data_IF_142974751035
#
_entry.id   IF_142974751035
#
_cell.length_a   1.000
_cell.length_b   1.000
_cell.length_c   1.000
_cell.angle_alpha   90.00
_cell.angle_beta   90.00
_cell.angle_gamma   90.00
#
_symmetry.space_group_name_H-M   'P 1'
#
loop_
_entity.id
_entity.type
_entity.pdbx_description
1 polymer ?
#
# COMPACT_ATOMS: atom_id res chain seq x y z
N UNK A 1 1.18 -15.48 2.71
CA UNK A 1 0.65 -13.98 2.75
C UNK A 1 0.72 -13.59 3.17
N UNK A 2 1.47 -11.89 2.82
CA UNK A 2 1.28 -11.41 3.56
C UNK A 2 0.61 -9.64 3.07
N UNK A 3 1.00 -9.18 4.36
CA UNK A 3 0.36 -7.39 4.48
C UNK A 3 1.91 -6.36 4.36
N UNK A 4 1.27 -5.46 3.78
CA UNK A 4 2.51 -4.24 3.73
C UNK A 4 1.54 -2.64 3.64
N UNK A 5 1.99 -2.01 4.68
CA UNK A 5 1.78 -0.70 4.49
C UNK A 5 2.75 0.21 3.62
N UNK A 6 2.58 0.85 2.41
CA UNK A 6 3.40 1.53 1.65
C UNK A 6 2.41 3.48 1.48
N UNK A 7 3.19 3.84 1.54
CA UNK A 7 3.37 5.48 1.45
C UNK A 7 4.25 6.12 0.86
N UNK A 8 3.95 7.10 -0.09
CA UNK A 8 5.19 8.06 -1.23
C UNK A 8 4.14 8.65 -1.50
N UNK A 9 5.43 9.80 -1.40
CA UNK A 9 5.29 11.21 -1.65
C UNK A 9 6.42 12.28 -2.44
N UNK A 10 5.99 13.04 -3.10
CA UNK A 10 6.96 13.76 -3.78
C UNK A 10 7.58 15.00 -3.07
N UNK A 11 8.91 15.13 -3.13
CA UNK A 11 8.90 16.36 -2.08
C UNK A 11 9.38 17.39 -3.45
N UNK A 12 8.98 18.70 -2.65
CA UNK A 12 9.34 19.72 -3.38
C UNK A 12 8.25 20.36 -4.54
N UNK A 13 7.38 19.43 -4.76
CA UNK A 13 6.06 20.23 -5.62
C UNK A 13 4.87 20.63 -5.06
N UNK A 14 5.21 21.72 -4.66
CA UNK A 14 3.98 22.24 -3.54
C UNK A 14 3.09 21.27 -2.35
N UNK A 15 1.93 21.30 -1.61
CA UNK A 15 1.40 21.18 -0.89
C UNK A 15 0.29 20.41 -1.58
N UNK A 16 -0.51 20.65 -2.43
CA UNK A 16 -1.13 19.86 -3.30
C UNK A 16 -0.21 18.34 -3.87
N UNK A 17 -0.08 17.35 -3.04
CA UNK A 17 0.29 16.17 -3.94
C UNK A 17 -0.83 14.94 -4.23
N UNK A 18 -1.76 15.08 -4.09
CA UNK A 18 -2.86 13.88 -4.15
C UNK A 18 -3.08 13.50 -5.85
N UNK A 19 -2.62 14.49 -6.83
CA UNK A 19 -2.71 13.90 -7.90
C UNK A 19 -1.46 12.71 -8.00
N UNK A 20 -0.46 12.96 -7.75
CA UNK A 20 0.14 11.91 -7.07
C UNK A 20 0.01 10.76 -6.52
N UNK A 21 -0.18 10.64 -6.10
CA UNK A 21 -0.69 9.77 -5.09
C UNK A 21 -1.82 9.23 -5.86
N UNK A 22 -3.15 9.44 -6.37
CA UNK A 22 -3.66 9.29 -7.42
C UNK A 22 -3.45 8.37 -8.88
N UNK A 23 -2.50 9.18 -9.34
CA UNK A 23 -1.50 8.01 -10.16
C UNK A 23 -0.94 6.86 -9.63
N UNK A 24 0.02 6.94 -8.73
CA UNK A 24 1.02 5.31 -8.32
C UNK A 24 -0.35 4.69 -7.80
N UNK A 25 -1.71 4.70 -7.16
CA UNK A 25 -2.67 3.83 -6.77
C UNK A 25 -3.25 3.26 -8.41
N UNK A 26 -3.52 3.99 -8.94
CA UNK A 26 -4.21 3.58 -10.13
C UNK A 26 -2.96 2.64 -11.14
N UNK A 27 -1.77 3.06 -10.94
CA UNK A 27 -0.77 2.03 -11.25
C UNK A 27 -0.23 1.01 -10.49
N UNK A 28 -0.78 1.36 -9.05
CA UNK A 28 -0.16 -0.29 -8.91
C UNK A 28 -1.74 -1.27 -8.54
N UNK A 29 -3.08 -0.90 -8.79
CA UNK A 29 -4.10 -1.54 -9.03
C UNK A 29 -4.11 -2.56 -10.78
N UNK A 30 -3.18 -2.33 -11.30
CA UNK A 30 -3.04 -3.36 -12.34
C UNK A 30 -2.29 -4.36 -12.06
N UNK A 31 -1.23 -4.66 -10.85
CA UNK A 31 -0.42 -5.27 -11.24
C UNK A 31 -1.40 -6.73 -10.42
N UNK A 32 -0.88 -7.64 -11.34
CA UNK A 32 -1.75 -8.58 -11.13
C UNK A 32 -1.18 -9.63 -10.03
N UNK A 33 -2.38 -10.11 -8.82
CA UNK A 33 -2.16 -10.94 -7.85
C UNK A 33 -1.64 -10.03 -6.47
N UNK A 34 -2.17 -8.35 -6.40
CA UNK A 34 -1.82 -7.38 -6.13
C UNK A 34 -3.09 -7.17 -5.18
N UNK A 35 -3.55 -6.77 -4.31
CA UNK A 35 -5.01 -6.09 -3.49
C UNK A 35 -4.18 -4.92 -2.95
N UNK A 36 -5.05 -3.64 -3.36
CA UNK A 36 -4.84 -2.36 -2.77
C UNK A 36 -5.80 -1.98 -1.91
N UNK A 37 -5.84 -1.40 -0.81
CA UNK A 37 -6.96 -0.41 -0.15
C UNK A 37 -6.02 0.99 0.41
N UNK A 38 -6.45 1.77 -0.23
CA UNK A 38 -5.95 3.09 0.15
C UNK A 38 -7.46 3.73 1.50
N UNK A 39 -6.17 4.27 2.58
CA UNK A 39 -5.91 4.79 3.72
C UNK A 39 -5.85 6.33 3.66
N UNK A 40 -6.32 7.23 4.39
CA UNK A 40 -5.96 8.45 4.49
C UNK A 40 -4.13 9.08 5.03
N UNK A 41 -3.44 8.05 5.06
CA UNK A 41 -2.13 8.41 5.31
C UNK A 41 -1.50 7.39 4.42
N UNK A 42 -2.04 6.29 3.64
CA UNK A 42 -0.86 4.98 3.33
C UNK A 42 -2.02 3.98 2.15
N UNK A 43 -1.38 3.87 1.65
CA UNK A 43 -1.81 2.02 1.23
C UNK A 43 -1.38 0.88 1.46
N UNK A 44 -2.28 0.19 1.80
CA UNK A 44 -2.65 -1.42 2.51
C UNK A 44 -2.65 -2.57 1.16
N UNK A 45 -1.26 -2.98 1.32
CA UNK A 45 -1.17 -3.41 0.16
C UNK A 45 -1.14 -5.76 0.63
N UNK A 46 -1.75 -6.59 -0.11
CA UNK A 46 -1.83 -7.91 0.16
C UNK A 46 -1.48 -8.80 -1.04
N UNK A 47 -0.60 -9.51 -0.80
CA UNK A 47 -0.16 -10.28 -2.16
C UNK A 47 0.08 -11.68 -1.44
N UNK A 48 0.87 -12.71 -2.15
CA UNK A 48 1.40 -14.42 -1.69
C UNK A 48 2.86 -13.83 -1.77
N UNK A 49 3.49 -12.73 -2.36
CA UNK A 49 5.06 -12.44 -2.52
C UNK A 49 5.30 -11.20 -2.40
N UNK A 50 6.65 -11.05 -1.50
CA UNK A 50 7.42 -9.68 -1.22
C UNK A 50 7.42 -9.40 -2.89
N UNK A 51 7.86 -9.90 -4.17
CA UNK A 51 7.96 -9.72 -5.52
C UNK A 51 7.19 -8.62 -5.91
N UNK A 52 5.70 -9.31 -5.80
CA UNK A 52 4.38 -7.88 -5.79
C UNK A 52 4.26 -7.24 -5.25
N UNK A 53 5.19 -6.91 -3.91
CA UNK A 53 5.11 -5.69 -3.20
C UNK A 53 6.56 -4.42 -3.74
N UNK A 54 7.12 -5.53 -3.80
CA UNK A 54 8.29 -4.22 -4.29
C UNK A 54 8.01 -3.85 -5.73
N UNK A 55 7.26 -4.85 -6.96
CA UNK A 55 7.15 -3.93 -8.20
C UNK A 55 5.76 -3.17 -7.96
N UNK A 56 4.87 -2.85 -6.95
CA UNK A 56 4.13 -2.20 -6.54
C UNK A 56 4.84 -0.72 -6.24
N UNK A 57 5.93 -0.76 -5.63
CA UNK A 57 7.03 0.31 -5.20
C UNK A 57 7.56 0.65 -5.80
N UNK A 58 8.07 0.00 -7.38
CA UNK A 58 8.87 0.66 -8.12
C UNK A 58 8.01 1.28 -9.07
N UNK A 59 6.81 0.73 -9.48
CA UNK A 59 5.92 1.66 -10.24
C UNK A 59 5.38 2.64 -10.03
N UNK A 60 5.28 2.55 -8.50
CA UNK A 60 4.69 3.68 -8.16
C UNK A 60 6.01 5.01 -7.98
N UNK A 61 6.83 4.72 -7.97
CA UNK A 61 8.23 5.55 -8.62
C UNK A 61 8.24 6.05 -9.32
N UNK A 62 8.43 5.34 -10.72
CA UNK A 62 8.20 5.28 -11.88
C UNK A 62 7.31 6.44 -12.31
N UNK A 63 6.21 6.28 -11.88
CA UNK A 63 4.88 7.02 -12.24
C UNK A 63 5.11 8.43 -11.54
N UNK A 64 5.68 9.03 -10.16
CA UNK A 64 5.71 10.12 -10.08
C UNK A 64 7.12 10.79 -10.65
N UNK A 65 8.56 9.78 -10.76
CA UNK A 65 9.50 10.62 -11.72
C UNK A 65 8.56 11.05 -13.10
N UNK A 66 7.66 9.78 -13.77
CA UNK A 66 7.67 10.75 -15.46
C UNK A 66 6.28 11.75 -15.14
N UNK A 67 5.72 12.34 -13.70
CA UNK A 67 5.00 12.94 -13.92
C UNK A 67 5.90 14.75 -12.98
N UNK A 68 7.44 14.38 -13.31
CA UNK A 68 8.21 15.56 -12.87
C UNK A 68 8.69 15.53 -11.67
N UNK A 69 8.35 14.66 -10.73
CA UNK A 69 9.16 14.48 -9.45
C UNK A 69 10.45 14.35 -9.04
N UNK A 70 11.10 15.21 -8.95
CA UNK A 70 12.79 15.58 -8.50
C UNK A 70 13.19 15.07 -6.93
N UNK A 71 12.59 14.63 -6.75
CA UNK A 71 12.95 13.62 -5.36
C UNK A 71 12.03 13.18 -4.89
N UNK A 72 11.32 11.76 -4.24
CA UNK A 72 10.43 10.98 -4.31
C UNK A 72 11.04 10.60 -2.31
N UNK A 73 10.17 10.30 -1.90
CA UNK A 73 10.29 9.30 -0.56
C UNK A 73 9.28 8.59 -0.43
N UNK A 74 9.56 7.81 0.12
CA UNK A 74 8.62 6.19 0.61
C UNK A 74 9.34 5.84 1.78
N UNK A 75 7.81 5.02 2.63
CA UNK A 75 7.99 3.89 3.44
C UNK A 75 7.16 2.76 2.55
N UNK A 76 7.65 1.84 3.02
CA UNK A 76 7.61 0.45 3.21
C UNK A 76 7.69 -0.22 4.30
N UNK A 77 6.49 -0.91 4.76
CA UNK A 77 6.28 -2.12 6.13
C UNK A 77 5.90 -3.23 5.78
N UNK A 78 6.79 -4.23 5.89
CA UNK A 78 6.00 -5.74 5.33
C UNK A 78 5.68 -6.38 6.58
N UNK A 79 4.69 -7.14 7.08
CA UNK A 79 4.38 -7.43 8.08
C UNK A 79 4.02 -9.62 7.10
N UNK A 80 4.90 -9.94 7.24
CA UNK A 80 4.79 -11.58 6.90
C UNK A 80 5.44 -12.48 8.07
N UNK A 81 3.95 -13.33 7.97
CA UNK A 81 3.63 -14.49 8.92
C UNK A 81 4.43 -15.91 8.29
N UNK A 82 5.04 -16.54 8.88
CA UNK A 82 5.41 -17.66 8.42
C UNK A 82 4.65 -18.76 9.36
N UNK A 83 4.22 -18.75 10.45
CA UNK A 83 3.51 -19.39 11.12
C UNK A 83 2.17 -19.69 10.89
N UNK A 84 1.65 -18.45 10.48
CA UNK A 84 0.16 -18.76 9.59
C UNK A 84 -0.51 -18.03 8.28
N UNK A 85 -0.88 -18.83 7.55
CA UNK A 85 -1.31 -17.98 6.31
C UNK A 85 -2.72 -17.51 6.88
N UNK A 86 -2.66 -15.69 6.89
CA UNK A 86 -3.80 -14.68 7.04
C UNK A 86 -4.51 -14.63 5.77
N UNK A 87 -5.03 -13.70 5.69
CA UNK A 87 -5.55 -12.95 4.58
C UNK A 87 -6.10 -11.58 5.67
N UNK A 88 -5.95 -10.40 4.89
CA UNK A 88 -6.08 -9.40 6.01
C UNK A 88 -7.69 -9.09 6.08
N UNK A 89 -9.05 -9.93 5.38
CA UNK A 89 -10.03 -10.15 5.69
C UNK A 89 -9.99 -10.83 6.96
N UNK A 90 -9.15 -11.17 7.71
CA UNK A 90 -9.15 -12.05 8.54
C UNK A 90 -8.75 -11.25 10.22
N UNK A 91 -8.21 -10.02 9.53
CA UNK A 91 -7.37 -9.32 10.40
C UNK A 91 -8.73 -8.22 11.37
N UNK A 92 -9.53 -7.98 9.57
CA UNK A 92 -10.54 -7.37 9.87
C UNK A 92 -11.98 -7.64 11.00
N UNK A 93 -11.97 -9.17 10.53
CA UNK A 93 -13.07 -10.21 11.21
C UNK A 93 -12.09 -10.14 12.49
N UNK A 94 -11.08 -10.10 12.94
CA UNK A 94 -10.63 -10.22 14.36
C UNK A 94 -11.12 -9.27 15.37
N UNK A 95 -11.08 -7.74 14.37
CA UNK A 95 -11.55 -6.46 15.32
C UNK A 95 -13.33 -6.53 15.40
N UNK A 96 -13.56 -7.14 14.60
CA UNK A 96 -15.40 -7.06 14.63
C UNK A 96 -15.83 -7.45 16.07
N UNK A 97 -15.28 -8.80 16.17
CA UNK A 97 -15.57 -9.47 17.55
C UNK A 97 -15.15 -8.97 18.56
N UNK A 98 -14.22 -8.01 19.20
CA UNK A 98 -14.25 -7.43 20.14
C UNK A 98 -14.67 -6.45 20.31
N UNK A 99 -15.70 -5.83 19.19
CA UNK A 99 -16.69 -4.88 19.38
C UNK A 99 -18.47 -5.36 19.62
N UNK A 100 -18.22 -6.57 19.81
CA UNK A 100 -19.88 -7.53 20.05
C UNK A 100 -19.37 -7.46 21.65
N UNK A 101 -18.50 -7.51 21.99
CA UNK A 101 -18.62 -8.04 23.51
C UNK A 101 -18.75 -6.53 24.83
N UNK A 102 -19.15 -5.66 23.86
CA UNK A 102 -19.42 -4.20 24.52
C UNK A 102 -20.82 -3.85 23.82
N UNK A 103 -21.98 -4.96 24.24
CA UNK A 103 -23.21 -4.51 24.50
C UNK A 103 -23.51 -5.18 25.56
#
# INVERSE_FOLDING_TARGET
MLVAEFSIHPIGMGTSVGRYVKAAVRAMSRIPGLTVNVTPMSSVMEAESIRTILEAVEVSHLVLRSMGAKRISSGLRIDERLDKRRMMSDKIRGLKRLRSRKS
#
